data_IF_434764942772
#
_entry.id   IF_434764942772
#
_cell.length_a   1.000
_cell.length_b   1.000
_cell.length_c   1.000
_cell.angle_alpha   90.00
_cell.angle_beta   90.00
_cell.angle_gamma   90.00
#
_symmetry.space_group_name_H-M   'P 1'
#
loop_
_entity.id
_entity.type
_entity.pdbx_description
1 polymer ?
#
# COMPACT_ATOMS: atom_id res chain seq x y z
N UNK A 1 -4.11 4.51 -5.51
CA UNK A 1 -4.14 3.49 -6.77
C UNK A 1 -2.28 4.25 -7.46
N UNK A 2 -1.92 3.01 -7.98
CA UNK A 2 -0.23 3.01 -8.48
C UNK A 2 -0.35 2.65 -10.41
N UNK A 3 -0.60 3.41 -10.81
CA UNK A 3 -0.71 3.25 -12.62
C UNK A 3 -1.77 2.17 -12.90
N UNK A 4 -2.71 3.07 -12.63
CA UNK A 4 -4.14 2.30 -12.39
C UNK A 4 -4.60 1.07 -11.54
N UNK A 5 -3.87 0.61 -11.01
CA UNK A 5 -4.13 -0.56 -10.16
C UNK A 5 -3.99 -0.29 -8.57
N UNK A 6 -4.81 -0.74 -7.89
CA UNK A 6 -5.48 -0.16 -6.88
C UNK A 6 -5.10 -1.28 -5.70
N UNK A 7 -4.27 -0.90 -4.54
CA UNK A 7 -3.64 -1.29 -3.45
C UNK A 7 -4.11 -0.73 -2.21
N UNK A 8 -4.09 -1.60 -1.34
CA UNK A 8 -3.86 -1.48 0.51
C UNK A 8 -2.52 -2.23 0.56
N UNK A 9 -1.89 -0.56 1.32
CA UNK A 9 -0.34 -0.75 1.46
C UNK A 9 -0.25 0.09 2.72
N UNK A 10 0.88 0.06 3.01
CA UNK A 10 1.52 1.11 4.09
C UNK A 10 2.32 2.07 3.18
N UNK A 11 2.02 3.24 3.12
CA UNK A 11 2.83 4.49 2.80
C UNK A 11 4.47 5.13 3.35
N UNK A 12 4.82 4.69 3.04
CA UNK A 12 6.00 5.06 3.60
C UNK A 12 6.96 6.39 2.43
N UNK A 13 7.00 7.29 3.15
CA UNK A 13 8.11 8.81 2.35
C UNK A 13 9.36 8.92 3.34
N UNK A 14 10.15 8.75 2.35
CA UNK A 14 11.55 9.19 3.19
C UNK A 14 12.06 10.35 2.38
N UNK A 15 11.61 11.51 3.20
CA UNK A 15 12.54 13.06 2.80
C UNK A 15 13.51 13.25 2.40
N UNK A 16 14.58 12.89 2.99
CA UNK A 16 16.03 12.99 3.33
C UNK A 16 16.68 12.22 1.93
N UNK A 17 15.83 10.66 1.48
CA UNK A 17 16.56 9.97 0.52
C UNK A 17 15.74 10.32 -1.19
N UNK A 18 14.78 11.01 -0.69
CA UNK A 18 13.39 11.55 -1.75
C UNK A 18 13.00 10.65 -2.41
N UNK A 19 12.71 9.25 -1.71
CA UNK A 19 11.98 8.33 -2.00
C UNK A 19 10.42 7.69 -1.64
N UNK A 20 9.56 7.27 -2.13
CA UNK A 20 8.11 6.66 -1.72
C UNK A 20 8.46 5.36 -2.10
N UNK A 21 7.64 4.36 -1.07
CA UNK A 21 7.62 2.94 -1.18
C UNK A 21 5.90 2.92 -0.31
N UNK A 22 5.65 1.54 -1.44
CA UNK A 22 4.43 1.44 -0.36
C UNK A 22 4.74 -0.64 -0.46
N UNK A 23 4.46 -0.53 1.23
CA UNK A 23 5.38 -1.70 1.49
C UNK A 23 4.03 -2.51 1.98
N UNK A 24 4.01 -4.07 2.25
CA UNK A 24 2.89 -5.04 2.07
C UNK A 24 3.54 -5.17 3.79
N UNK A 25 2.48 -5.54 4.34
CA UNK A 25 2.48 -6.47 5.87
C UNK A 25 2.52 -7.71 5.89
N UNK A 26 2.42 -8.58 4.67
CA UNK A 26 2.54 -9.71 4.60
C UNK A 26 4.31 -9.80 3.74
N UNK A 27 5.24 -10.76 5.01
CA UNK A 27 6.54 -10.68 4.09
C UNK A 27 7.02 -11.39 3.15
N UNK A 28 5.89 -12.06 2.45
CA UNK A 28 6.54 -12.63 1.31
C UNK A 28 6.51 -11.75 -0.06
N UNK A 29 6.04 -10.34 0.60
CA UNK A 29 5.58 -9.30 -0.77
C UNK A 29 6.98 -8.51 -0.40
N UNK A 30 7.81 -8.63 -1.66
CA UNK A 30 8.47 -7.09 -1.75
C UNK A 30 7.92 -5.83 -1.17
N UNK A 31 8.58 -4.53 -1.18
CA UNK A 31 8.10 -3.72 -1.30
C UNK A 31 8.02 -2.98 -2.71
N UNK A 32 7.51 -2.10 -3.12
CA UNK A 32 6.88 -1.52 -4.46
C UNK A 32 7.53 0.02 -4.58
N UNK A 33 8.42 -0.15 -4.53
CA UNK A 33 9.27 1.48 -4.99
C UNK A 33 8.70 2.60 -5.96
N UNK A 34 8.00 3.69 -5.94
CA UNK A 34 7.50 4.65 -6.70
C UNK A 34 8.63 5.36 -6.92
N UNK A 35 8.43 5.84 -8.22
CA UNK A 35 9.56 6.43 -8.80
C UNK A 35 8.52 7.22 -9.73
N UNK A 36 9.66 8.52 -10.27
CA UNK A 36 9.15 9.26 -11.16
C UNK A 36 8.29 9.42 -12.21
N UNK A 37 8.22 8.13 -12.92
CA UNK A 37 7.78 7.85 -13.81
C UNK A 37 6.29 6.85 -13.49
N UNK A 38 5.88 6.50 -12.53
CA UNK A 38 4.99 6.46 -11.77
C UNK A 38 3.60 7.57 -11.60
N UNK A 39 2.42 7.07 -11.34
CA UNK A 39 1.13 7.79 -11.37
C UNK A 39 0.63 7.13 -10.23
N UNK A 40 1.36 8.04 -8.32
CA UNK A 40 0.51 7.75 -7.59
C UNK A 40 -0.68 8.54 -6.58
N UNK A 41 -1.73 7.91 -6.96
CA UNK A 41 -2.81 8.73 -6.11
C UNK A 41 -3.37 7.93 -5.06
N UNK A 42 -3.40 8.96 -3.71
CA UNK A 42 -4.21 7.96 -2.35
C UNK A 42 -5.60 8.55 -2.69
N UNK A 43 -6.20 7.56 -2.32
CA UNK A 43 -7.73 7.30 -2.06
C UNK A 43 -8.10 7.38 -1.07
N UNK A 44 -7.27 7.33 0.43
CA UNK A 44 -7.63 8.15 1.36
C UNK A 44 -6.79 6.73 2.57
N UNK A 45 -7.52 6.98 4.13
CA UNK A 45 -6.56 6.48 5.30
C UNK A 45 -7.28 5.36 5.78
N UNK A 46 -6.56 3.81 6.05
CA UNK A 46 -7.43 2.86 6.96
C UNK A 46 -8.04 3.92 7.85
N UNK A 47 -8.82 2.90 8.69
CA UNK A 47 -8.90 3.51 9.60
C UNK A 47 -9.61 2.26 10.69
N UNK A 48 -10.01 1.03 9.97
CA UNK A 48 -10.01 -0.43 10.96
C UNK A 48 -10.34 -1.55 8.93
N UNK A 49 -10.12 -2.67 9.76
CA UNK A 49 -10.95 -3.62 9.21
C UNK A 49 -12.21 -4.24 9.26
N UNK A 50 -13.47 -4.08 8.22
CA UNK A 50 -14.57 -5.04 8.88
C UNK A 50 -14.23 -6.94 8.45
N UNK A 51 -14.24 -8.01 9.15
CA UNK A 51 -14.56 -9.26 8.73
C UNK A 51 -15.62 -9.85 9.34
N UNK A 52 -16.62 -10.61 8.42
CA UNK A 52 -17.70 -11.07 8.71
C UNK A 52 -17.13 -12.64 9.17
N UNK A 53 -17.37 -13.14 10.45
CA UNK A 53 -16.48 -14.21 10.91
C UNK A 53 -17.59 -15.45 10.00
N UNK A 54 -16.55 -16.01 9.21
CA UNK A 54 -17.35 -17.04 8.36
C UNK A 54 -17.63 -18.32 9.45
N UNK A 55 -18.48 -18.54 9.97
CA UNK A 55 -19.01 -19.87 10.37
C UNK A 55 -18.09 -21.09 10.22
N UNK A 56 -16.86 -21.81 10.93
CA UNK A 56 -16.43 -22.70 10.56
C UNK A 56 -17.82 -24.21 9.86
N UNK A 57 -17.52 -24.95 9.06
CA UNK A 57 -18.45 -26.01 8.74
C UNK A 57 -17.95 -27.24 9.20
#
# INVERSE_FOLDING_TARGET
MLNNDAFCKRLHIDHDKKFVELISDNPDYQPIIVTKNDNLFTMGKVLGTSSKAVPDK
#
